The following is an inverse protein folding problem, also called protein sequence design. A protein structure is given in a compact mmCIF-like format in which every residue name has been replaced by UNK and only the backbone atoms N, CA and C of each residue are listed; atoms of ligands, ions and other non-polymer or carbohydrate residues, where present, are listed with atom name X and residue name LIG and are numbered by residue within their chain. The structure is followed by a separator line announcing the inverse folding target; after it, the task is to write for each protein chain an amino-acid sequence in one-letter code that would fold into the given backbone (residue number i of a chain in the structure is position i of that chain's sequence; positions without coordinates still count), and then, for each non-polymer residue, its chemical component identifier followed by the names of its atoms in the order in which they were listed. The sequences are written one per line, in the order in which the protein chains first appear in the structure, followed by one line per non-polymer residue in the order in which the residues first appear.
data_IF_527749706043
#
_entry.id   IF_527749706043
#
_cell.length_a   1.000
_cell.length_b   1.000
_cell.length_c   1.000
_cell.angle_alpha   90.00
_cell.angle_beta   90.00
_cell.angle_gamma   90.00
#
_symmetry.space_group_name_H-M   'P 1'
#
loop_
_entity.id
_entity.type
_entity.pdbx_description
1 polymer ?
#
# COMPACT_ATOMS: atom_id res chain seq x y z
N UNK A 1 -8.05 -7.55 -1.24
CA UNK A 1 -8.36 -6.08 -2.35
C UNK A 1 -9.10 -6.08 -3.91
N UNK A 2 -8.69 -7.22 -4.31
CA UNK A 2 -10.17 -7.09 -5.73
C UNK A 2 -11.41 -7.28 -5.23
N UNK A 3 -11.99 -7.78 -3.39
CA UNK A 3 -12.92 -7.73 -2.82
C UNK A 3 -13.36 -5.77 -2.65
N UNK A 4 -12.29 -5.55 -2.43
CA UNK A 4 -12.69 -3.95 -2.07
C UNK A 4 -12.91 -3.12 -3.48
N UNK A 5 -12.39 -3.09 -4.56
CA UNK A 5 -12.27 -2.59 -5.58
C UNK A 5 -13.66 -2.96 -6.52
N UNK A 6 -13.84 -4.16 -6.12
CA UNK A 6 -15.19 -4.96 -7.22
C UNK A 6 -16.90 -4.17 -6.36
N UNK A 7 -16.60 -4.08 -4.94
CA UNK A 7 -17.96 -3.96 -3.50
C UNK A 7 -18.02 -1.78 -3.87
N UNK A 8 -17.07 -1.59 -4.77
CA UNK A 8 -17.61 -0.07 -4.68
C UNK A 8 -17.02 0.83 -6.07
N UNK A 9 -18.05 1.63 -6.48
CA UNK A 9 -18.26 2.06 -7.92
C UNK A 9 -17.26 3.30 -7.88
N UNK A 10 -17.73 3.84 -6.88
CA UNK A 10 -16.91 4.96 -6.94
C UNK A 10 -15.57 5.54 -5.93
N UNK A 11 -15.25 4.27 -6.10
CA UNK A 11 -13.50 3.69 -5.45
C UNK A 11 -12.44 3.37 -6.00
N UNK A 12 -11.28 3.41 -5.72
CA UNK A 12 -9.96 2.94 -6.57
C UNK A 12 -8.93 2.74 -5.67
N UNK A 13 -8.40 0.94 -5.75
CA UNK A 13 -7.41 0.64 -5.33
C UNK A 13 -5.87 0.74 -6.20
N UNK A 14 -4.91 1.14 -5.65
CA UNK A 14 -4.47 1.54 -5.91
C UNK A 14 -2.56 0.93 -5.44
N UNK A 15 -2.22 0.20 -5.68
CA UNK A 15 -0.60 -0.55 -5.61
C UNK A 15 0.35 -0.18 -6.31
N UNK A 16 1.37 -0.36 -4.96
CA UNK A 16 2.92 0.68 -5.38
C UNK A 16 3.81 -0.76 -5.01
N UNK A 17 4.24 -1.49 -5.75
CA UNK A 17 5.29 -2.65 -5.62
C UNK A 17 6.80 -1.77 -4.75
N UNK A 18 6.69 -2.57 -3.93
CA UNK A 18 8.15 -1.71 -2.95
C UNK A 18 9.32 -2.87 -2.79
N UNK A 19 10.21 -3.19 -2.84
CA UNK A 19 11.25 -4.12 -2.39
C UNK A 19 12.04 -4.04 -1.37
N UNK A 20 11.82 -2.95 -0.55
CA UNK A 20 12.19 -2.34 0.88
C UNK A 20 11.94 -3.29 1.98
N UNK A 21 11.17 -4.03 2.28
CA UNK A 21 11.33 -4.64 3.22
C UNK A 21 11.13 -6.56 3.27
N UNK A 22 11.92 -7.16 3.98
CA UNK A 22 12.38 -8.27 3.39
C UNK A 22 12.82 -8.62 2.27
N UNK A 23 13.26 -8.00 0.98
CA UNK A 23 12.97 -8.13 -0.16
C UNK A 23 11.80 -9.31 -0.51
N UNK A 24 10.96 -8.90 -0.45
CA UNK A 24 9.56 -9.56 -1.03
C UNK A 24 8.96 -9.18 -2.34
N UNK A 25 9.50 -8.32 -2.79
CA UNK A 25 9.35 -7.58 -4.57
C UNK A 25 10.58 -7.72 -5.18
N UNK A 26 10.92 -8.93 -5.42
CA UNK A 26 12.03 -9.50 -5.95
C UNK A 26 12.17 -8.97 -7.70
N UNK A 27 10.97 -9.25 -8.56
CA UNK A 27 10.82 -8.80 -9.83
C UNK A 27 10.96 -7.53 -10.71
N UNK A 28 11.67 -7.85 -11.49
CA UNK A 28 13.06 -6.99 -11.88
C UNK A 28 11.68 -5.94 -12.99
N UNK A 29 11.02 -6.86 -13.40
CA UNK A 29 9.87 -6.36 -14.89
C UNK A 29 8.36 -6.00 -14.05
N UNK A 30 7.60 -5.14 -14.55
CA UNK A 30 6.42 -5.30 -14.63
C UNK A 30 5.81 -6.62 -15.46
N UNK A 31 6.16 -7.72 -16.00
CA UNK A 31 6.28 -8.86 -16.46
C UNK A 31 5.84 -9.96 -15.63
N UNK A 32 7.37 -9.54 -14.80
CA UNK A 32 8.04 -10.75 -13.94
C UNK A 32 7.04 -10.36 -12.60
N UNK A 33 6.43 -9.19 -11.94
CA UNK A 33 5.73 -8.82 -11.54
C UNK A 33 3.95 -10.19 -11.08
N UNK A 34 3.48 -9.22 -12.55
CA UNK A 34 2.36 -9.88 -12.71
C UNK A 34 1.82 -11.37 -12.81
N UNK A 35 2.94 -12.21 -13.26
CA UNK A 35 3.77 -13.53 -13.67
C UNK A 35 3.95 -14.03 -12.25
N UNK A 36 4.58 -13.74 -11.30
CA UNK A 36 4.60 -13.82 -9.69
C UNK A 36 3.23 -14.17 -8.78
N UNK A 37 2.04 -12.83 -9.31
CA UNK A 37 0.93 -12.72 -8.59
C UNK A 37 0.54 -13.79 -9.54
N UNK A 38 0.11 -14.20 -11.03
CA UNK A 38 -0.86 -15.10 -11.61
C UNK A 38 -0.35 -16.43 -11.25
N UNK A 39 0.66 -17.10 -11.21
CA UNK A 39 1.51 -18.05 -11.19
C UNK A 39 2.17 -18.88 -10.33
N UNK A 40 2.86 -18.08 -9.31
CA UNK A 40 3.23 -18.21 -8.09
C UNK A 40 2.74 -17.88 -6.90
N UNK A 41 1.89 -17.18 -6.45
CA UNK A 41 1.70 -16.56 -5.09
C UNK A 41 0.66 -15.13 -5.50
N UNK A 42 -0.66 -14.85 -5.35
CA UNK A 42 -1.20 -16.08 -5.16
C UNK A 42 -1.53 -16.96 -5.77
N UNK A 43 -0.94 -17.08 -7.53
CA UNK A 43 -1.21 -18.14 -7.98
C UNK A 43 -2.46 -18.22 -8.59
N UNK A 44 -2.98 -20.08 -9.22
CA UNK A 44 -3.90 -20.05 -9.66
C UNK A 44 -4.61 -19.25 -10.80
N UNK A 45 -4.13 -18.41 -11.10
CA UNK A 45 -4.69 -17.85 -12.42
C UNK A 45 -4.84 -16.65 -11.72
N UNK A 46 -4.74 -15.75 -10.66
CA UNK A 46 -5.35 -14.75 -9.43
C UNK A 46 -4.53 -13.28 -10.84
N UNK A 47 -5.88 -12.98 -10.96
CA UNK A 47 -5.03 -11.13 -11.61
C UNK A 47 -6.01 -10.34 -10.49
N UNK A 48 -4.84 -9.39 -10.17
CA UNK A 48 -5.23 -7.94 -9.61
C UNK A 48 -6.32 -7.24 -10.09
N UNK A 49 -7.10 -6.78 -10.21
CA UNK A 49 -8.63 -6.08 -11.00
C UNK A 49 -8.26 -4.71 -10.30
N UNK A 50 -7.57 -3.97 -9.96
CA UNK A 50 -7.20 -3.18 -9.82
C UNK A 50 -5.64 -2.47 -10.06
N UNK A 51 -5.38 -0.89 -10.72
CA UNK A 51 -4.29 -0.64 -11.05
C UNK A 51 -3.11 -0.76 -9.97
N UNK A 52 -2.03 -1.50 -10.88
CA UNK A 52 -0.68 -1.15 -10.14
C UNK A 52 0.21 -0.66 -10.83
N UNK A 53 1.38 -0.25 -10.22
CA UNK A 53 2.31 1.11 -10.92
C UNK A 53 3.38 0.03 -10.89
N UNK A 54 4.45 0.80 -11.43
CA UNK A 54 5.82 0.67 -11.15
C UNK A 54 6.78 0.31 -10.19
N UNK A 55 7.64 -0.50 -9.71
CA UNK A 55 8.04 -0.40 -8.45
C UNK A 55 8.53 0.88 -7.89
N UNK A 56 8.68 1.18 -7.31
CA UNK A 56 8.97 2.24 -5.89
C UNK A 56 9.61 2.18 -5.19
N UNK A 57 10.38 3.17 -3.94
CA UNK A 57 10.78 3.50 -2.95
C UNK A 57 9.86 4.01 -2.17
N UNK A 58 8.96 3.47 -0.84
CA UNK A 58 8.35 4.13 -0.43
C UNK A 58 9.14 4.80 1.01
N UNK A 59 10.09 4.28 1.35
CA UNK A 59 10.74 5.26 3.00
C UNK A 59 12.43 5.52 2.50
N UNK A 60 13.34 6.33 3.14
CA UNK A 60 14.31 6.83 3.16
C UNK A 60 14.83 7.39 1.73
N UNK A 61 16.30 7.56 1.65
CA UNK A 61 16.56 9.24 0.41
C UNK A 61 15.64 9.40 -0.66
N UNK A 62 15.80 8.20 -1.16
CA UNK A 62 15.01 7.98 -2.89
C UNK A 62 13.39 8.03 -2.57
N UNK A 63 12.62 7.42 -1.63
CA UNK A 63 11.40 7.67 -1.10
C UNK A 63 10.57 8.77 -2.28
N UNK A 64 9.55 7.97 -2.99
CA UNK A 64 8.80 8.62 -3.59
C UNK A 64 8.00 9.72 -3.13
N UNK A 65 7.80 11.25 -3.38
CA UNK A 65 7.24 12.27 -3.06
C UNK A 65 5.62 12.01 -2.68
N UNK A 66 4.98 11.22 -3.55
CA UNK A 66 3.82 10.58 -2.79
C UNK A 66 3.91 10.08 -1.15
N UNK A 67 4.66 9.05 -1.03
CA UNK A 67 5.02 8.81 0.36
C UNK A 67 5.10 9.52 1.28
N UNK A 68 6.22 10.57 0.64
CA UNK A 68 6.38 11.61 1.31
C UNK A 68 5.39 12.74 1.87
N UNK A 69 4.16 12.79 0.96
CA UNK A 69 2.83 13.65 1.24
C UNK A 69 2.16 12.50 1.96
N UNK A 70 1.99 11.60 1.86
CA UNK A 70 1.13 10.67 2.60
C UNK A 70 1.55 10.35 3.92
N UNK A 71 2.81 10.14 4.47
CA UNK A 71 3.23 9.78 5.71
C UNK A 71 3.24 11.28 6.77
N UNK A 72 2.98 11.93 5.98
CA UNK A 72 3.33 13.60 7.10
C UNK A 72 2.05 13.85 7.58
N UNK A 73 0.41 13.02 6.84
CA UNK A 73 -0.78 13.33 7.09
C UNK A 73 -1.24 12.65 8.48
N UNK A 74 -0.65 11.13 8.22
CA UNK A 74 -1.43 10.31 9.12
C UNK A 74 -0.05 9.73 10.02
N UNK A 75 -0.48 9.66 11.42
CA UNK A 75 0.44 8.68 12.05
C UNK A 75 1.23 7.48 12.15
N UNK A 76 2.10 6.58 12.43
CA UNK A 76 2.58 5.42 11.83
C UNK A 76 1.77 4.78 12.63
N UNK A 77 1.72 3.22 11.95
CA UNK A 77 0.55 2.49 12.66
C UNK A 77 1.17 1.65 13.47
N UNK A 78 2.39 1.48 13.88
CA UNK A 78 3.29 0.69 14.65
C UNK A 78 4.55 1.62 15.80
N UNK A 79 4.64 1.51 16.74
CA UNK A 79 5.47 2.50 17.57
C UNK A 79 6.91 2.12 17.46
N UNK A 80 7.18 0.72 16.97
CA UNK A 80 8.27 0.00 16.57
C UNK A 80 8.58 -0.12 15.26
N UNK A 81 9.94 -0.71 14.40
CA UNK A 81 9.89 -0.87 13.25
C UNK A 81 10.25 -2.38 13.63
N UNK A 82 9.74 -3.11 12.52
CA UNK A 82 10.39 -4.50 12.47
C UNK A 82 11.98 -4.83 12.53
N UNK A 83 12.70 -5.94 12.21
CA UNK A 83 13.90 -6.13 12.45
C UNK A 83 14.95 -5.52 11.20
N UNK A 84 15.73 -4.23 12.12
CA UNK A 84 16.31 -3.77 11.15
C UNK A 84 17.18 -4.16 10.13
N UNK A 85 17.31 -5.42 10.10
CA UNK A 85 18.24 -6.29 8.88
C UNK A 85 17.12 -6.89 7.60
N UNK A 86 16.15 -6.39 8.05
CA UNK A 86 14.83 -6.63 7.08
C UNK A 86 14.34 -5.62 6.24
N UNK A 87 15.07 -4.15 6.51
CA UNK A 87 14.31 -3.15 6.33
C UNK A 87 15.97 -2.71 5.23
N UNK A 88 15.61 -2.57 3.67
CA UNK A 88 16.69 -2.28 3.03
C UNK A 88 16.52 -0.46 2.53
N UNK A 89 16.61 0.02 3.32
CA UNK A 89 17.12 1.72 3.20
C UNK A 89 17.14 2.30 4.36
N UNK A 90 17.85 3.47 3.80
CA UNK A 90 18.15 4.70 4.86
C UNK A 90 17.97 6.50 4.36
N UNK A 91 18.16 7.38 5.01
CA UNK A 91 17.67 7.07 6.59
C UNK A 91 16.23 6.55 7.01
N UNK A 92 16.41 6.09 8.60
CA UNK A 92 15.17 5.81 8.94
C UNK A 92 14.41 6.54 9.74
N UNK A 93 12.83 7.21 9.59
CA UNK A 93 12.30 8.30 10.03
C UNK A 93 11.19 7.58 11.06
N UNK A 94 10.93 8.50 12.38
CA UNK A 94 9.41 7.74 12.63
C UNK A 94 7.92 7.60 11.82
N UNK A 95 7.76 8.69 10.72
CA UNK A 95 7.09 8.30 10.11
C UNK A 95 6.57 7.00 8.90
N UNK A 96 8.17 6.92 8.58
CA UNK A 96 8.22 5.68 7.73
C UNK A 96 7.02 4.38 7.78
N UNK A 97 6.93 4.04 6.63
CA UNK A 97 6.22 2.79 6.28
C UNK A 97 6.42 1.35 6.79
N UNK A 98 6.08 1.00 8.00
CA UNK A 98 6.43 -0.29 8.57
C UNK A 98 6.74 -1.99 8.36
N UNK A 99 5.17 -1.82 7.17
CA UNK A 99 6.13 -2.95 6.76
C UNK A 99 5.12 -2.91 5.01
N UNK A 100 5.41 -3.88 4.06
CA UNK A 100 4.31 -4.94 3.16
C UNK A 100 3.16 -4.73 3.68
N UNK A 101 1.59 -3.97 2.73
CA UNK A 101 0.59 -4.09 3.07
C UNK A 101 0.02 -2.69 4.03
N UNK A 102 1.13 -2.06 4.13
CA UNK A 102 -0.06 -1.00 5.22
C UNK A 102 -0.08 0.04 3.86
N UNK A 103 -1.52 0.41 4.27
CA UNK A 103 -2.80 1.04 3.20
C UNK A 103 -3.14 2.15 3.63
N UNK A 104 -3.20 3.22 2.82
CA UNK A 104 -3.96 4.65 3.18
C UNK A 104 -5.15 5.16 2.34
N UNK A 105 -5.78 5.55 3.16
CA UNK A 105 -7.39 5.99 2.88
C UNK A 105 -7.01 7.21 2.26
N UNK A 106 -7.50 7.48 1.00
CA UNK A 106 -7.11 9.12 0.69
C UNK A 106 -9.48 9.72 0.09
N UNK A 107 -9.29 11.14 0.41
CA UNK A 107 -11.10 11.44 0.29
C UNK A 107 -10.41 12.25 -0.73
N UNK A 108 -12.02 11.92 -1.89
CA UNK A 108 -12.09 12.58 -2.91
C UNK A 108 -11.37 14.07 -3.31
N UNK A 109 -11.35 14.56 -2.55
CA UNK A 109 -10.60 15.73 -2.53
C UNK A 109 -8.96 15.84 -2.69
N UNK A 110 -8.21 14.58 -2.57
CA UNK A 110 -7.05 13.92 -2.72
C UNK A 110 -5.84 13.85 -0.97
N UNK A 111 -6.87 14.17 0.32
CA UNK A 111 -6.40 14.13 1.03
C UNK A 111 -5.94 13.48 2.14
N UNK A 112 -5.26 12.92 2.47
CA UNK A 112 -5.25 11.35 3.53
C UNK A 112 -6.33 11.48 4.50
N UNK A 113 -6.80 10.29 4.96
CA UNK A 113 -8.18 10.43 5.98
C UNK A 113 -7.70 9.47 6.96
N UNK A 114 -6.69 8.47 6.57
CA UNK A 114 -6.51 7.46 7.49
C UNK A 114 -5.48 6.34 6.94
N UNK A 115 -4.78 5.72 8.05
CA UNK A 115 -4.10 4.91 7.65
C UNK A 115 -3.70 3.59 8.25
N UNK A 116 -3.80 2.45 7.42
CA UNK A 116 -3.52 1.48 8.22
C UNK A 116 -2.69 0.78 8.22
N UNK A 117 -2.49 -0.49 9.61
CA UNK A 117 -1.81 -1.77 10.20
C UNK A 117 -1.82 -2.76 8.42
N UNK A 118 -0.47 -2.88 8.70
CA UNK A 118 -0.41 -4.36 7.44
C UNK A 118 -1.49 -5.45 7.68
N UNK A 119 -1.51 -5.63 8.90
CA UNK A 119 -2.63 -6.89 9.57
C UNK A 119 -3.72 -6.51 9.00
N UNK A 120 -4.39 -4.76 9.34
CA UNK A 120 -5.76 -4.69 8.59
C UNK A 120 -6.21 -5.62 7.71
N UNK A 121 -7.49 -6.29 7.66
CA UNK A 121 -7.85 -6.98 6.42
C UNK A 121 -8.51 -5.91 5.72
N UNK A 122 -8.84 -5.74 4.31
CA UNK A 122 -9.74 -5.71 3.60
C UNK A 122 -11.26 -5.17 4.51
N UNK A 123 -11.73 -5.84 4.84
CA UNK A 123 -13.71 -5.84 5.54
C UNK A 123 -13.88 -5.26 6.58
N UNK A 124 -12.20 -4.28 7.63
CA UNK A 124 -12.24 -3.53 8.23
C UNK A 124 -12.22 -2.29 8.11
N UNK A 125 -11.95 -1.91 6.50
CA UNK A 125 -11.61 -0.61 6.28
C UNK A 125 -12.97 -0.15 5.35
N UNK A 126 -14.13 -1.10 5.35
CA UNK A 126 -15.23 -1.03 4.19
C UNK A 126 -16.03 -0.02 5.32
N UNK A 127 -16.28 0.62 6.20
CA UNK A 127 -16.84 1.62 7.17
C UNK A 127 -16.23 2.84 6.45
N UNK A 128 -15.31 2.91 7.04
CA UNK A 128 -14.58 4.25 5.97
C UNK A 128 -14.48 4.75 5.10
N UNK A 129 -14.36 3.28 4.38
CA UNK A 129 -14.74 3.81 2.77
C UNK A 129 -16.43 4.39 2.33
N UNK A 130 -17.04 3.44 3.16
CA UNK A 130 -18.76 3.88 2.68
C UNK A 130 -19.29 5.30 3.60
N UNK A 131 -18.17 5.51 4.84
CA UNK A 131 -18.79 6.67 4.74
C UNK A 131 -17.89 8.31 4.00
N UNK A 132 -16.91 8.02 3.99
CA UNK A 132 -16.18 8.93 2.52
C UNK A 132 -16.90 8.79 1.39
N UNK A 133 -17.47 7.59 1.40
CA UNK A 133 -18.20 7.83 0.46
C UNK A 133 -19.83 8.67 -0.06
N UNK A 134 -20.34 8.92 1.09
CA UNK A 134 -21.48 9.36 1.71
C UNK A 134 -21.91 10.91 1.66
N UNK A 135 -20.18 11.29 1.77
CA UNK A 135 -20.32 12.74 2.05
C UNK A 135 -20.26 13.35 0.63
N UNK A 136 -20.76 14.41 1.03
CA UNK A 136 -20.83 15.53 -0.54
C UNK A 136 -19.54 15.99 -0.56
N UNK A 137 -18.98 16.29 -1.79
CA UNK A 137 -18.37 16.73 -2.28
C UNK A 137 -18.02 18.34 -2.46
#
# INVERSE_FOLDING_TARGET
MNVLQESFTNFEVLAFPCNQFGKQEPAGTPEELLNGVTYVRPGNGFIPNFTMFKKIEVNGENEHPLYTYLKAYCPPTRQSFSDANKLYYKPQKNSDVRWNWEKFLITKSGKPFMRYDPGTKPDEIRNDIMFLLQQKS
#
